data_IF_421151686821
#
_entry.id   IF_421151686821
#
_cell.length_a   1.000
_cell.length_b   1.000
_cell.length_c   1.000
_cell.angle_alpha   90.00
_cell.angle_beta   90.00
_cell.angle_gamma   90.00
#
_symmetry.space_group_name_H-M   'P 1'
#
loop_
_entity.id
_entity.type
_entity.pdbx_description
1 polymer ?
#
# COMPACT_ATOMS: atom_id res chain seq x y z
N UNK A 1 -28.87 -14.36 -0.18
CA UNK A 1 -27.59 -13.80 -0.61
C UNK A 1 -27.40 -13.11 1.02
N UNK A 2 -26.93 -13.44 1.90
CA UNK A 2 -27.33 -12.62 3.48
C UNK A 2 -26.72 -11.15 3.47
N UNK A 3 -27.14 -10.27 4.25
CA UNK A 3 -26.91 -8.53 4.70
C UNK A 3 -25.31 -9.29 4.84
N UNK A 4 -24.62 -7.80 3.88
CA UNK A 4 -23.01 -7.93 4.66
C UNK A 4 -22.87 -7.68 6.26
N UNK A 5 -23.76 -6.73 6.62
CA UNK A 5 -23.24 -6.47 7.99
C UNK A 5 -23.67 -8.38 8.47
N UNK A 6 -24.43 -9.16 8.05
CA UNK A 6 -24.65 -10.50 9.33
C UNK A 6 -23.41 -11.42 8.71
N UNK A 7 -22.25 -10.97 7.58
CA UNK A 7 -21.01 -11.37 7.81
C UNK A 7 -19.72 -10.73 8.78
N UNK A 8 -20.00 -9.23 8.61
CA UNK A 8 -19.25 -8.91 9.94
C UNK A 8 -19.67 -9.01 10.93
N UNK A 9 -20.70 -9.13 11.37
CA UNK A 9 -21.07 -9.60 12.99
C UNK A 9 -20.64 -11.23 13.25
N UNK A 10 -20.78 -12.31 12.26
CA UNK A 10 -20.71 -13.09 12.49
C UNK A 10 -18.89 -13.50 12.39
N UNK A 11 -18.35 -12.82 11.70
CA UNK A 11 -17.02 -13.13 12.10
C UNK A 11 -16.40 -12.23 13.15
N UNK A 12 -17.11 -11.31 13.83
CA UNK A 12 -16.65 -10.83 15.31
C UNK A 12 -16.96 -12.01 16.14
N UNK A 13 -18.04 -12.30 16.26
CA UNK A 13 -17.95 -13.70 16.84
C UNK A 13 -17.03 -14.52 17.22
N UNK A 14 -17.49 -15.62 15.79
CA UNK A 14 -15.91 -16.49 15.39
C UNK A 14 -14.75 -16.08 16.38
N UNK A 15 -14.41 -14.96 15.70
CA UNK A 15 -13.20 -14.59 16.42
C UNK A 15 -12.86 -14.67 18.09
N UNK A 16 -14.06 -13.81 18.74
CA UNK A 16 -14.33 -13.99 20.26
C UNK A 16 -14.23 -15.36 20.68
N UNK A 17 -14.88 -16.30 20.02
CA UNK A 17 -15.54 -17.78 20.06
C UNK A 17 -13.75 -18.64 20.60
N UNK A 18 -13.14 -18.24 18.90
CA UNK A 18 -11.86 -18.65 18.57
C UNK A 18 -10.93 -18.01 19.87
N UNK A 19 -10.46 -17.30 20.12
CA UNK A 19 -9.99 -16.50 21.29
C UNK A 19 -9.99 -17.43 22.80
N UNK A 20 -11.36 -17.41 22.91
CA UNK A 20 -11.98 -17.81 23.71
C UNK A 20 -11.86 -19.50 24.30
N UNK A 21 -11.78 -20.22 23.13
CA UNK A 21 -11.61 -21.46 23.51
C UNK A 21 -10.26 -22.16 23.74
N UNK A 22 -9.59 -20.90 23.03
CA UNK A 22 -8.08 -21.54 22.85
C UNK A 22 -7.60 -22.64 22.33
N UNK A 23 -8.23 -23.23 21.73
CA UNK A 23 -8.00 -24.64 21.28
C UNK A 23 -6.40 -25.68 20.83
N UNK A 24 -5.38 -24.44 20.24
CA UNK A 24 -4.21 -25.06 20.24
C UNK A 24 -2.88 -24.71 21.35
N UNK A 25 -2.08 -25.70 21.41
CA UNK A 25 -1.03 -25.62 22.86
C UNK A 25 -0.51 -23.49 22.56
N UNK A 26 0.22 -23.37 21.43
CA UNK A 26 0.79 -22.12 21.14
C UNK A 26 -0.28 -21.19 19.67
N UNK A 27 0.66 -19.80 19.67
CA UNK A 27 -0.13 -19.41 18.43
C UNK A 27 -2.07 -19.53 18.02
N UNK A 28 -2.61 -19.51 18.99
CA UNK A 28 -4.04 -18.87 19.14
C UNK A 28 -4.59 -18.04 18.64
N UNK A 29 -3.15 -16.56 19.01
CA UNK A 29 -3.87 -15.41 18.45
C UNK A 29 -3.31 -14.96 17.35
N UNK A 30 -2.42 -15.46 16.28
CA UNK A 30 -1.89 -15.99 14.94
C UNK A 30 -3.10 -16.14 14.64
N UNK A 31 -3.73 -17.73 14.44
CA UNK A 31 -5.38 -18.17 14.03
C UNK A 31 -6.45 -17.33 14.43
N UNK A 32 -6.63 -16.72 15.33
CA UNK A 32 -7.41 -16.10 15.64
C UNK A 32 -7.87 -14.99 14.53
N UNK A 33 -6.21 -13.70 14.42
CA UNK A 33 -6.11 -12.87 13.47
C UNK A 33 -6.58 -13.22 11.94
N UNK A 34 -6.06 -14.31 11.70
CA UNK A 34 -5.92 -14.86 10.28
C UNK A 34 -8.17 -15.50 9.98
N UNK A 35 -8.52 -15.65 11.40
CA UNK A 35 -9.69 -15.63 10.55
C UNK A 35 -10.27 -14.74 10.46
N UNK A 36 -9.70 -13.53 10.75
CA UNK A 36 -10.31 -11.96 10.53
C UNK A 36 -10.43 -11.26 9.39
N UNK A 37 -11.17 -11.55 7.94
CA UNK A 37 -10.15 -11.19 6.32
C UNK A 37 -9.57 -9.72 6.65
N UNK A 38 -8.21 -9.90 6.28
CA UNK A 38 -8.25 -8.86 4.84
C UNK A 38 -8.02 -7.10 6.00
N UNK A 39 -7.85 -7.01 6.56
CA UNK A 39 -7.99 -5.28 6.99
C UNK A 39 -6.79 -4.56 7.62
N UNK A 40 -5.41 -5.52 7.89
CA UNK A 40 -5.17 -5.46 8.86
C UNK A 40 -5.57 -4.88 10.40
N UNK A 41 -6.79 -5.47 10.77
CA UNK A 41 -6.99 -5.02 12.00
C UNK A 41 -6.35 -5.93 13.22
N UNK A 42 -5.55 -6.99 12.74
CA UNK A 42 -4.28 -6.84 13.86
C UNK A 42 -3.27 -5.66 14.49
N UNK A 43 -3.20 -4.71 13.91
CA UNK A 43 -2.76 -3.74 14.52
C UNK A 43 -3.74 -2.84 15.36
N UNK A 44 -5.07 -2.87 14.82
CA UNK A 44 -5.85 -2.34 15.65
C UNK A 44 -5.65 -2.48 17.52
N UNK A 45 -6.21 -3.78 17.23
CA UNK A 45 -6.36 -4.69 18.20
C UNK A 45 -4.45 -4.36 19.01
N UNK A 46 -4.04 -4.40 18.34
CA UNK A 46 -2.12 -4.38 18.68
C UNK A 46 -1.96 -3.02 19.82
N UNK A 47 -2.30 -2.11 19.00
CA UNK A 47 -2.98 -0.61 19.48
C UNK A 47 -3.44 -0.32 20.91
N UNK A 48 -4.73 -0.80 20.66
CA UNK A 48 -5.67 -0.97 21.97
C UNK A 48 -5.91 -2.51 22.80
N UNK A 49 -4.62 -2.95 23.15
CA UNK A 49 -4.52 -4.31 23.61
C UNK A 49 -5.14 -4.53 24.99
N UNK A 50 -5.43 -3.51 25.89
CA UNK A 50 -5.62 -3.62 27.47
C UNK A 50 -7.36 -3.64 26.80
N UNK A 51 -8.04 -2.70 26.01
CA UNK A 51 -9.60 -2.54 25.84
C UNK A 51 -9.58 -3.88 25.20
N UNK A 52 -9.26 -4.15 23.90
CA UNK A 52 -9.17 -5.66 23.49
C UNK A 52 -9.73 -7.00 24.11
N UNK A 53 -8.24 -7.01 25.23
CA UNK A 53 -8.34 -8.23 25.84
C UNK A 53 -9.40 -8.20 27.24
N UNK A 54 -10.13 -6.67 27.75
CA UNK A 54 -10.84 -6.31 29.00
C UNK A 54 -12.39 -6.50 27.87
N UNK A 55 -12.70 -6.42 26.60
CA UNK A 55 -13.82 -6.79 26.01
C UNK A 55 -13.75 -8.16 25.74
N UNK A 56 -13.05 -8.72 25.57
CA UNK A 56 -13.10 -9.94 25.51
C UNK A 56 -13.56 -10.97 26.74
N UNK A 57 -12.75 -10.35 27.83
CA UNK A 57 -12.63 -10.92 29.10
C UNK A 57 -14.39 -10.79 29.70
N UNK A 58 -15.16 -9.49 29.66
CA UNK A 58 -16.07 -9.11 29.67
C UNK A 58 -17.29 -10.35 29.10
N UNK A 59 -17.16 -10.39 27.55
CA UNK A 59 -17.55 -11.22 26.73
C UNK A 59 -17.94 -12.59 27.96
N UNK A 60 -16.50 -13.52 27.83
CA UNK A 60 -16.37 -14.46 28.56
C UNK A 60 -17.19 -14.42 29.70
N UNK A 61 -16.88 -13.31 31.08
CA UNK A 61 -17.57 -13.35 32.03
C UNK A 61 -19.24 -13.21 32.15
N UNK A 62 -19.56 -12.10 31.44
CA UNK A 62 -20.46 -11.59 31.76
C UNK A 62 -21.55 -11.72 30.58
N UNK A 63 -21.22 -12.20 29.37
CA UNK A 63 -21.82 -12.37 28.03
C UNK A 63 -22.17 -11.10 27.16
N UNK A 64 -21.24 -9.82 27.25
CA UNK A 64 -20.89 -8.39 27.11
C UNK A 64 -20.77 -8.34 26.03
N UNK A 65 -21.83 -8.97 24.74
CA UNK A 65 -20.88 -8.99 23.26
C UNK A 65 -21.43 -7.97 22.37
N UNK A 66 -22.60 -7.20 23.08
CA UNK A 66 -22.26 -5.90 22.13
C UNK A 66 -21.69 -4.91 21.93
N UNK A 67 -20.72 -4.66 23.27
CA UNK A 67 -19.26 -4.18 23.92
C UNK A 67 -18.52 -4.57 22.84
N UNK A 68 -18.13 -6.00 22.63
CA UNK A 68 -17.42 -6.24 21.73
C UNK A 68 -17.33 -6.20 20.63
N UNK A 69 -18.71 -6.32 19.69
CA UNK A 69 -19.07 -6.30 18.93
C UNK A 69 -18.52 -4.32 17.78
N UNK A 70 -19.73 -3.57 19.15
CA UNK A 70 -19.45 -2.11 18.77
C UNK A 70 -17.60 -2.00 18.78
N UNK A 71 -16.67 -2.29 19.52
CA UNK A 71 -15.48 -2.46 19.58
C UNK A 71 -14.83 -3.08 18.08
N UNK A 72 -15.16 -4.14 18.25
CA UNK A 72 -14.64 -4.99 16.81
C UNK A 72 -15.12 -4.02 15.17
N UNK A 73 -16.40 -3.94 15.25
CA UNK A 73 -16.99 -3.07 14.53
C UNK A 73 -16.76 -1.49 14.22
N UNK A 74 -16.23 -0.68 15.27
CA UNK A 74 -15.45 0.34 14.90
C UNK A 74 -13.94 0.21 14.60
N UNK A 75 -13.64 -0.93 15.13
CA UNK A 75 -11.54 -1.01 14.92
C UNK A 75 -11.62 -1.94 12.58
N UNK A 76 -13.05 -2.29 12.44
CA UNK A 76 -13.33 -2.55 11.15
C UNK A 76 -13.56 -1.62 10.22
N UNK A 77 -14.24 -0.67 10.59
CA UNK A 77 -14.61 0.90 10.12
C UNK A 77 -13.04 1.76 10.07
N UNK A 78 -12.78 2.02 11.06
CA UNK A 78 -11.41 2.83 11.41
C UNK A 78 -10.21 1.87 10.45
N UNK A 79 -9.83 1.01 9.92
CA UNK A 79 -8.92 0.39 9.13
C UNK A 79 -9.26 0.04 8.01
N UNK A 80 -10.68 -0.35 7.59
CA UNK A 80 -11.44 0.16 6.67
C UNK A 80 -10.90 1.71 5.53
N UNK A 81 -11.20 2.46 6.53
CA UNK A 81 -10.92 3.86 6.07
C UNK A 81 -9.82 3.99 5.74
N UNK A 82 -9.04 4.10 6.17
CA UNK A 82 -7.22 4.35 6.43
C UNK A 82 -6.71 3.61 5.76
N UNK A 83 -7.31 2.23 5.10
CA UNK A 83 -6.76 1.32 4.28
C UNK A 83 -7.24 2.05 2.78
N UNK A 84 -8.39 2.64 2.48
CA UNK A 84 -9.05 3.33 1.88
C UNK A 84 -8.02 4.64 1.23
N UNK A 85 -8.30 5.14 1.97
CA UNK A 85 -7.04 6.53 2.40
C UNK A 85 -5.85 5.97 1.47
N UNK A 86 -5.05 4.91 2.57
CA UNK A 86 -3.41 4.76 1.71
C UNK A 86 -3.90 4.21 0.65
N UNK A 87 -4.60 3.96 -0.13
CA UNK A 87 -4.98 3.27 -1.93
C UNK A 87 -5.26 4.68 -2.29
N UNK A 88 -5.73 5.05 -2.28
CA UNK A 88 -5.89 6.61 -3.31
C UNK A 88 -4.42 7.29 -3.25
N UNK A 89 -4.32 7.63 -2.29
CA UNK A 89 -2.58 7.89 -1.94
C UNK A 89 -1.82 7.51 -2.90
N UNK A 90 -1.51 6.69 -2.94
CA UNK A 90 -0.49 5.32 -3.46
C UNK A 90 -0.94 5.45 -5.38
N UNK A 91 -2.20 5.51 -5.59
CA UNK A 91 -3.05 5.66 -7.06
C UNK A 91 -2.86 7.20 -7.42
N UNK A 92 -2.82 8.23 -6.77
CA UNK A 92 -2.67 9.70 -6.77
C UNK A 92 -1.12 10.09 -7.36
N UNK A 93 -0.42 9.54 -6.80
CA UNK A 93 1.56 9.20 -6.68
C UNK A 93 1.93 8.84 -7.59
N UNK A 94 1.04 7.77 -8.07
CA UNK A 94 1.54 7.01 -9.44
C UNK A 94 0.96 7.29 -10.40
N UNK A 95 0.16 7.97 -10.38
CA UNK A 95 -0.39 9.16 -11.20
C UNK A 95 -0.05 10.24 -12.40
N UNK A 96 0.53 10.78 -10.87
CA UNK A 96 1.40 11.79 -11.10
C UNK A 96 2.55 11.77 -11.36
N UNK A 97 3.45 10.64 -11.00
CA UNK A 97 4.71 10.51 -11.53
C UNK A 97 4.90 10.02 -12.99
N UNK A 98 3.70 9.03 -13.45
CA UNK A 98 3.46 8.92 -14.85
C UNK A 98 3.48 9.92 -16.02
N UNK A 99 2.25 10.78 -15.03
CA UNK A 99 3.00 12.42 -16.07
C UNK A 99 4.18 13.21 -16.13
N UNK A 100 4.85 13.05 -15.72
CA UNK A 100 5.84 13.62 -15.02
C UNK A 100 7.10 12.51 -16.12
N UNK A 101 6.71 11.11 -15.91
CA UNK A 101 7.69 10.32 -16.82
C UNK A 101 7.17 10.64 -18.47
N UNK A 102 6.33 10.49 -18.85
CA UNK A 102 5.19 10.98 -20.06
C UNK A 102 5.65 12.39 -20.84
N UNK A 103 5.99 13.37 -20.07
CA UNK A 103 6.58 14.93 -20.31
C UNK A 103 7.87 14.75 -20.49
N UNK A 104 8.46 14.23 -19.86
CA UNK A 104 10.39 13.96 -20.27
C UNK A 104 10.68 13.20 -21.08
N UNK A 105 9.39 12.21 -21.76
CA UNK A 105 10.01 11.07 -22.92
C UNK A 105 9.10 12.07 -24.17
N UNK A 106 8.03 13.11 -24.28
CA UNK A 106 7.82 13.49 -25.39
C UNK A 106 8.88 14.82 -25.46
N UNK A 107 9.26 15.66 -24.40
CA UNK A 107 10.62 16.11 -24.38
C UNK A 107 12.06 15.87 -25.28
N UNK A 108 12.19 14.40 -24.68
CA UNK A 108 13.08 14.06 -25.25
C UNK A 108 13.28 13.34 -26.56
N UNK A 109 11.67 13.14 -27.06
CA UNK A 109 11.45 12.69 -28.42
C UNK A 109 11.33 14.41 -29.37
N UNK A 110 11.28 15.37 -28.93
CA UNK A 110 11.07 16.64 -29.67
C UNK A 110 12.48 17.13 -29.85
N UNK A 111 13.70 17.15 -29.07
CA UNK A 111 14.66 17.31 -29.05
C UNK A 111 15.27 16.15 -30.46
N UNK A 112 15.42 14.57 -30.15
CA UNK A 112 15.67 13.92 -30.85
C UNK A 112 15.30 14.46 -32.25
N UNK A 113 13.62 15.05 -32.44
CA UNK A 113 13.02 14.99 -34.04
C UNK A 113 14.09 16.65 -34.13
N UNK A 114 14.22 17.74 -33.54
CA UNK A 114 15.00 18.77 -33.66
C UNK A 114 16.41 18.28 -33.93
N UNK A 115 17.39 17.06 -34.14
CA UNK A 115 18.77 16.65 -34.20
C UNK A 115 19.62 17.26 -33.38
N UNK A 116 19.12 17.62 -32.30
CA UNK A 116 19.35 18.44 -30.84
C UNK A 116 20.12 17.38 -30.48
N UNK A 117 19.78 16.26 -29.95
CA UNK A 117 20.27 15.09 -29.10
C UNK A 117 19.65 13.45 -29.90
N UNK A 118 21.15 12.59 -30.28
CA UNK A 118 21.25 11.02 -30.71
C UNK A 118 21.42 10.07 -29.76
N UNK A 119 20.50 9.23 -29.62
CA UNK A 119 20.93 7.83 -29.17
C UNK A 119 21.83 7.78 -29.88
N UNK A 120 23.29 6.60 -28.67
CA UNK A 120 24.40 6.40 -28.93
C UNK A 120 24.25 4.71 -28.35
N UNK A 121 23.23 4.39 -27.55
CA UNK A 121 23.72 3.36 -26.76
C UNK A 121 22.81 1.97 -27.92
N UNK A 122 21.83 2.32 -28.37
CA UNK A 122 21.35 1.06 -28.85
C UNK A 122 20.48 0.12 -27.81
N UNK A 123 20.24 0.79 -26.91
CA UNK A 123 19.84 -0.27 -25.70
C UNK A 123 18.12 0.27 -25.68
N UNK A 124 16.90 -0.90 -25.32
CA UNK A 124 15.91 -0.91 -24.73
C UNK A 124 15.73 0.30 -23.74
N UNK A 125 16.89 -0.03 -22.71
CA UNK A 125 16.47 0.41 -21.32
C UNK A 125 17.74 1.48 -20.84
N UNK A 126 17.90 2.28 -20.35
CA UNK A 126 18.97 2.92 -19.99
C UNK A 126 19.76 3.75 -21.07
N UNK A 127 18.95 4.49 -21.86
CA UNK A 127 18.89 5.14 -22.94
C UNK A 127 20.64 5.90 -23.10
N UNK A 128 21.56 6.25 -23.64
CA UNK A 128 22.36 7.18 -23.51
C UNK A 128 22.50 8.25 -24.83
N UNK A 129 22.03 9.25 -24.62
CA UNK A 129 22.22 10.40 -25.46
C UNK A 129 23.21 11.20 -25.62
N UNK A 130 24.00 11.56 -26.67
CA UNK A 130 24.72 12.93 -27.27
C UNK A 130 24.14 14.09 -27.54
N UNK A 131 24.51 15.01 -27.08
CA UNK A 131 24.26 16.24 -27.84
C UNK A 131 25.41 16.77 -28.42
N UNK A 132 24.68 16.36 -30.25
CA UNK A 132 25.64 16.71 -31.25
C UNK A 132 26.05 18.64 -31.57
N UNK A 133 25.64 19.54 -31.33
CA UNK A 133 25.72 20.38 -31.07
C UNK A 133 26.95 20.81 -30.00
N UNK A 134 27.37 20.25 -29.11
CA UNK A 134 28.36 20.80 -28.24
C UNK A 134 29.67 19.94 -28.43
N UNK A 135 29.58 18.45 -29.11
CA UNK A 135 30.51 17.43 -29.10
C UNK A 135 31.36 18.49 -30.75
N UNK A 136 30.28 19.37 -31.77
CA UNK A 136 30.44 20.22 -32.95
C UNK A 136 31.58 21.15 -32.63
N UNK A 137 31.03 21.69 -31.26
CA UNK A 137 31.41 23.14 -30.41
C UNK A 137 33.26 22.61 -29.74
N UNK A 138 33.25 21.45 -29.13
CA UNK A 138 34.11 20.81 -28.66
C UNK A 138 35.42 20.75 -29.65
N UNK A 139 34.74 19.76 -30.75
CA UNK A 139 35.88 19.25 -31.38
C UNK A 139 36.72 20.11 -32.67
N UNK A 140 35.69 21.51 -32.53
CA UNK A 140 36.43 22.94 -33.43
C UNK A 140 37.16 23.63 -32.81
N UNK A 141 37.33 22.93 -31.56
CA UNK A 141 38.41 24.29 -30.53
C UNK A 141 39.71 23.18 -29.95
N UNK A 142 39.32 21.86 -30.51
CA UNK A 142 40.62 20.94 -30.70
C UNK A 142 41.12 21.08 -30.98
N UNK A 143 40.97 21.47 -32.80
CA UNK A 143 41.91 21.28 -34.10
C UNK A 143 42.14 22.78 -34.12
N UNK A 144 43.38 23.00 -33.37
CA UNK A 144 44.84 23.84 -33.80
C UNK A 144 45.85 23.52 -32.42
N UNK A 145 46.35 22.47 -32.35
CA UNK A 145 47.88 22.46 -31.96
C UNK A 145 48.75 21.87 -33.37
N UNK A 146 49.07 22.59 -33.75
CA UNK A 146 50.18 22.39 -34.79
C UNK A 146 51.10 22.03 -33.79
#
# INVERSE_FOLDING_TARGET
MQPPQATLIKTGLVHAQFESIHPFLDGNGRVGRLLIPLLYLSLYFKQRRTEYYEALMNVRLHGTWEEWLAFYLAGVEEVAKESAETADRAVKTFAADRRQLAGLIQAMARLRRLGIVREISGKRRKQVFSYHAYWKLISKGMGKAE
#
